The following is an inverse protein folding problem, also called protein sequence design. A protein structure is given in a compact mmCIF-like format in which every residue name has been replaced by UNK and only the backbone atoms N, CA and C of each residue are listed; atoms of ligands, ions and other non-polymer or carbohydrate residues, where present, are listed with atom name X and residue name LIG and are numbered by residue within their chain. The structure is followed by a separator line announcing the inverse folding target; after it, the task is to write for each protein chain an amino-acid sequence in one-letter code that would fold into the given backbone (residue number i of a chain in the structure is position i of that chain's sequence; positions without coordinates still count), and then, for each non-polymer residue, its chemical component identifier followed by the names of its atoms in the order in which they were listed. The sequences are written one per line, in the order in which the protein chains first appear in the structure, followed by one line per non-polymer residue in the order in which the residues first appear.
data_IF_256762168701
#
_entry.id   IF_256762168701
#
_cell.length_a   1.000
_cell.length_b   1.000
_cell.length_c   1.000
_cell.angle_alpha   90.00
_cell.angle_beta   90.00
_cell.angle_gamma   90.00
#
_symmetry.space_group_name_H-M   'P 1'
#
loop_
_entity.id
_entity.type
_entity.pdbx_description
1 polymer ?
2 non-polymer ?
3 non-polymer ?
4 non-polymer ?
5 non-polymer ?
6 non-polymer ?
7 water ?
#
# COMPACT_ATOMS: atom_id res chain seq x y z
N UNK A 1 -0.37 -18.16 4.50
CA UNK A 1 0.31 -17.85 5.77
C UNK A 1 0.53 -16.36 5.89
N UNK A 2 1.53 -16.01 6.68
CA UNK A 2 1.80 -14.62 6.98
C UNK A 2 2.04 -13.83 5.69
N UNK A 3 2.92 -14.32 4.80
CA UNK A 3 3.28 -13.55 3.63
C UNK A 3 2.06 -13.32 2.74
N UNK A 4 1.22 -14.34 2.60
CA UNK A 4 0.06 -14.18 1.75
C UNK A 4 -0.86 -13.18 2.39
N UNK A 5 -0.97 -13.24 3.74
CA UNK A 5 -1.83 -12.30 4.42
C UNK A 5 -1.43 -10.88 4.06
N UNK A 6 -0.12 -10.61 3.93
CA UNK A 6 0.36 -9.27 3.61
C UNK A 6 -0.22 -8.85 2.25
N UNK A 7 -0.17 -9.78 1.28
CA UNK A 7 -0.65 -9.56 -0.07
C UNK A 7 -2.15 -9.32 -0.03
N UNK A 8 -2.87 -10.12 0.76
CA UNK A 8 -4.32 -9.97 0.90
C UNK A 8 -4.63 -8.57 1.43
N UNK A 9 -4.02 -8.19 2.55
CA UNK A 9 -4.29 -6.88 3.17
C UNK A 9 -3.98 -5.78 2.16
N UNK A 10 -2.79 -5.85 1.55
CA UNK A 10 -2.41 -4.85 0.54
C UNK A 10 -3.39 -4.80 -0.62
N UNK A 11 -4.02 -5.91 -0.97
CA UNK A 11 -4.98 -5.88 -2.06
C UNK A 11 -6.23 -5.03 -1.78
N UNK A 12 -6.46 -4.69 -0.50
CA UNK A 12 -7.59 -3.82 -0.19
C UNK A 12 -7.27 -3.00 1.05
N UNK A 13 -6.10 -2.35 1.04
CA UNK A 13 -5.46 -1.84 2.22
C UNK A 13 -6.26 -0.75 2.93
N UNK A 14 -6.80 0.17 2.13
CA UNK A 14 -7.55 1.29 2.67
C UNK A 14 -8.71 0.78 3.52
N UNK A 15 -9.43 -0.23 3.00
CA UNK A 15 -10.59 -0.80 3.67
C UNK A 15 -10.15 -1.60 4.90
N UNK A 16 -9.17 -2.48 4.73
CA UNK A 16 -8.67 -3.22 5.88
C UNK A 16 -8.14 -2.27 6.95
N UNK A 17 -7.35 -1.26 6.57
CA UNK A 17 -6.70 -0.37 7.52
C UNK A 17 -7.72 0.35 8.41
N UNK A 18 -8.76 0.89 7.77
CA UNK A 18 -9.86 1.57 8.45
C UNK A 18 -10.64 0.62 9.34
N UNK A 19 -11.00 -0.55 8.84
CA UNK A 19 -11.80 -1.47 9.63
C UNK A 19 -11.02 -2.02 10.80
N UNK A 20 -9.71 -2.27 10.64
CA UNK A 20 -8.89 -2.76 11.76
C UNK A 20 -8.66 -1.63 12.75
N UNK A 21 -8.31 -0.45 12.26
CA UNK A 21 -8.15 0.69 13.15
C UNK A 21 -9.47 0.99 13.88
N UNK A 22 -10.62 0.90 13.21
CA UNK A 22 -11.87 1.19 13.93
C UNK A 22 -12.10 0.12 14.99
N UNK A 23 -11.78 -1.15 14.69
CA UNK A 23 -11.97 -2.21 15.65
C UNK A 23 -11.08 -1.94 16.87
N UNK A 24 -9.86 -1.46 16.62
CA UNK A 24 -8.96 -1.06 17.70
C UNK A 24 -9.58 0.07 18.53
N UNK A 25 -10.07 1.15 17.91
CA UNK A 25 -10.58 2.28 18.66
C UNK A 25 -11.83 1.93 19.45
N UNK A 26 -12.60 0.95 18.95
CA UNK A 26 -13.86 0.59 19.60
C UNK A 26 -13.62 -0.41 20.74
N UNK A 27 -12.66 -1.33 20.58
CA UNK A 27 -12.31 -2.27 21.60
C UNK A 27 -11.71 -1.57 22.81
N UNK A 28 -10.91 -0.54 22.55
CA UNK A 28 -10.16 0.20 23.55
C UNK A 28 -10.48 1.69 23.43
N UNK A 29 -11.68 2.12 23.88
CA UNK A 29 -12.07 3.51 23.69
C UNK A 29 -11.16 4.54 24.34
N UNK A 30 -10.51 4.16 25.46
CA UNK A 30 -9.58 5.05 26.14
C UNK A 30 -8.42 5.39 25.22
N UNK A 31 -8.22 4.64 24.13
CA UNK A 31 -7.12 4.90 23.21
C UNK A 31 -7.44 6.08 22.33
N UNK A 32 -8.70 6.58 22.40
CA UNK A 32 -9.06 7.77 21.64
C UNK A 32 -8.34 8.98 22.24
N UNK A 33 -7.76 8.88 23.44
CA UNK A 33 -7.04 10.01 24.02
C UNK A 33 -5.98 10.48 23.02
N UNK A 34 -5.19 9.56 22.45
CA UNK A 34 -4.10 9.92 21.54
C UNK A 34 -4.63 10.52 20.23
N UNK A 35 -5.93 10.40 19.96
CA UNK A 35 -6.52 11.00 18.76
C UNK A 35 -7.75 11.80 19.19
N UNK A 36 -7.54 13.11 19.43
CA UNK A 36 -8.58 13.99 19.95
C UNK A 36 -9.61 14.29 18.86
N UNK A 37 -9.15 14.31 17.62
CA UNK A 37 -9.92 14.71 16.45
C UNK A 37 -10.99 13.67 16.11
N UNK A 38 -10.87 12.49 16.73
CA UNK A 38 -11.71 11.33 16.43
C UNK A 38 -12.81 11.11 17.47
N UNK A 39 -12.78 11.89 18.56
CA UNK A 39 -13.73 11.73 19.64
C UNK A 39 -15.10 12.12 19.14
N UNK A 40 -16.13 11.38 19.57
CA UNK A 40 -17.51 11.79 19.37
C UNK A 40 -17.99 11.56 17.95
N UNK A 41 -17.34 10.64 17.22
CA UNK A 41 -17.69 10.36 15.85
C UNK A 41 -17.94 8.86 15.69
N UNK A 42 -19.01 8.55 14.96
CA UNK A 42 -19.35 7.18 14.62
C UNK A 42 -18.29 6.67 13.61
N UNK A 43 -18.28 5.37 13.37
CA UNK A 43 -17.36 4.85 12.38
C UNK A 43 -17.51 5.56 11.01
N UNK A 44 -18.74 5.72 10.53
CA UNK A 44 -19.00 6.26 9.21
C UNK A 44 -18.47 7.69 9.13
N UNK A 45 -18.59 8.43 10.23
CA UNK A 45 -18.10 9.79 10.30
C UNK A 45 -16.58 9.75 10.16
N UNK A 46 -15.95 8.92 10.98
CA UNK A 46 -14.51 8.80 10.92
C UNK A 46 -14.06 8.49 9.51
N UNK A 47 -14.75 7.60 8.79
CA UNK A 47 -14.33 7.24 7.44
C UNK A 47 -14.53 8.40 6.44
N UNK A 48 -15.45 9.31 6.73
CA UNK A 48 -15.68 10.46 5.85
C UNK A 48 -14.51 11.43 5.90
N UNK A 49 -13.86 11.51 7.06
CA UNK A 49 -12.78 12.45 7.28
C UNK A 49 -11.57 11.99 6.46
N UNK A 50 -11.00 12.91 5.66
CA UNK A 50 -9.88 12.63 4.78
C UNK A 50 -8.65 12.23 5.58
N UNK A 51 -8.44 12.88 6.72
CA UNK A 51 -7.30 12.66 7.59
C UNK A 51 -7.32 11.24 8.17
N UNK A 52 -8.51 10.82 8.62
CA UNK A 52 -8.61 9.47 9.17
C UNK A 52 -8.16 8.49 8.11
N UNK A 53 -8.70 8.66 6.91
CA UNK A 53 -8.42 7.81 5.78
C UNK A 53 -6.93 7.82 5.50
N UNK A 54 -6.35 9.04 5.49
CA UNK A 54 -4.95 9.31 5.16
C UNK A 54 -4.02 8.69 6.19
N UNK A 55 -4.16 9.15 7.43
CA UNK A 55 -3.32 8.68 8.51
C UNK A 55 -3.36 7.17 8.56
N UNK A 56 -4.57 6.59 8.51
CA UNK A 56 -4.69 5.18 8.85
C UNK A 56 -4.07 4.33 7.75
N UNK A 57 -4.30 4.71 6.50
CA UNK A 57 -3.73 3.95 5.43
C UNK A 57 -2.22 4.04 5.49
N UNK A 58 -1.64 5.18 5.86
CA UNK A 58 -0.20 5.29 5.92
C UNK A 58 0.36 4.44 7.05
N UNK A 59 -0.40 4.31 8.15
CA UNK A 59 0.00 3.40 9.20
C UNK A 59 0.16 1.97 8.66
N UNK A 60 -0.85 1.52 7.93
CA UNK A 60 -0.88 0.14 7.46
C UNK A 60 0.10 -0.06 6.32
N UNK A 61 0.30 0.96 5.49
CA UNK A 61 1.35 0.92 4.47
C UNK A 61 2.67 0.52 5.13
N UNK A 62 3.03 1.20 6.23
CA UNK A 62 4.30 0.95 6.91
C UNK A 62 4.25 -0.36 7.67
N UNK A 63 3.11 -0.65 8.31
CA UNK A 63 2.98 -1.92 9.00
C UNK A 63 3.23 -3.06 8.04
N UNK A 64 2.66 -2.99 6.83
CA UNK A 64 2.82 -4.10 5.92
C UNK A 64 4.28 -4.22 5.45
N UNK A 65 4.97 -3.07 5.30
CA UNK A 65 6.38 -3.09 4.96
C UNK A 65 7.22 -3.74 6.07
N UNK A 66 6.94 -3.39 7.32
CA UNK A 66 7.62 -3.99 8.46
C UNK A 66 7.35 -5.52 8.48
N UNK A 67 6.09 -5.92 8.28
CA UNK A 67 5.71 -7.29 8.18
C UNK A 67 6.50 -7.94 7.04
N UNK A 68 6.61 -7.21 5.91
CA UNK A 68 7.18 -7.78 4.70
C UNK A 68 8.68 -8.05 4.86
N UNK A 69 9.34 -7.15 5.58
CA UNK A 69 10.76 -7.25 5.84
C UNK A 69 11.11 -8.19 6.99
N UNK A 70 10.13 -8.63 7.83
CA UNK A 70 10.39 -9.54 8.93
C UNK A 70 10.88 -10.89 8.42
N UNK A 71 11.63 -11.60 9.25
CA UNK A 71 11.88 -13.03 9.07
C UNK A 71 11.13 -13.82 10.13
N UNK A 72 10.32 -14.79 9.73
CA UNK A 72 9.58 -15.64 10.67
C UNK A 72 8.86 -14.77 11.69
N UNK A 73 8.22 -13.70 11.21
CA UNK A 73 7.43 -12.79 12.02
C UNK A 73 8.23 -11.99 13.04
N UNK A 74 9.56 -11.95 12.85
CA UNK A 74 10.43 -11.15 13.67
C UNK A 74 10.86 -9.94 12.85
N UNK A 75 10.43 -8.73 13.25
CA UNK A 75 10.75 -7.51 12.50
C UNK A 75 12.19 -7.09 12.64
N UNK A 76 12.67 -6.30 11.67
CA UNK A 76 14.01 -5.72 11.74
C UNK A 76 14.09 -4.77 12.91
N UNK A 77 15.25 -4.78 13.60
CA UNK A 77 15.57 -3.80 14.63
C UNK A 77 15.46 -2.36 14.09
N UNK A 78 15.89 -2.17 12.85
CA UNK A 78 15.85 -0.87 12.19
C UNK A 78 14.41 -0.40 12.07
N UNK A 79 13.46 -1.32 11.82
CA UNK A 79 12.07 -0.91 11.68
C UNK A 79 11.50 -0.49 13.04
N UNK A 80 11.85 -1.23 14.08
CA UNK A 80 11.40 -0.91 15.43
C UNK A 80 11.95 0.46 15.87
N UNK A 81 13.26 0.66 15.65
CA UNK A 81 13.86 1.95 15.94
C UNK A 81 13.08 3.07 15.24
N UNK A 82 12.82 2.91 13.93
CA UNK A 82 12.06 3.93 13.20
C UNK A 82 10.74 4.19 13.92
N UNK A 83 10.02 3.14 14.26
CA UNK A 83 8.71 3.36 14.87
C UNK A 83 8.85 4.06 16.23
N UNK A 84 9.94 3.81 16.97
CA UNK A 84 10.06 4.36 18.32
C UNK A 84 10.42 5.85 18.23
N UNK A 85 11.34 6.18 17.30
CA UNK A 85 11.91 7.52 17.16
C UNK A 85 11.02 8.44 16.33
N UNK A 86 9.94 7.90 15.77
CA UNK A 86 8.93 8.72 15.13
C UNK A 86 8.32 9.67 16.16
N UNK A 87 8.17 10.95 15.78
CA UNK A 87 7.76 12.03 16.69
C UNK A 87 6.25 11.93 16.96
N UNK A 88 5.52 11.38 16.00
CA UNK A 88 4.10 11.12 16.10
C UNK A 88 3.81 10.17 17.25
N UNK A 89 4.81 9.33 17.57
CA UNK A 89 4.67 8.31 18.61
C UNK A 89 5.31 8.76 19.93
N UNK A 90 5.76 10.02 20.04
CA UNK A 90 6.46 10.48 21.24
C UNK A 90 5.73 10.01 22.50
N UNK A 91 4.40 10.07 22.48
CA UNK A 91 3.59 9.68 23.63
C UNK A 91 3.63 8.19 23.99
N UNK A 92 3.87 7.28 23.05
CA UNK A 92 3.33 5.92 23.15
C UNK A 92 4.14 4.95 24.02
N UNK A 93 3.44 3.96 24.62
CA UNK A 93 4.08 2.78 25.19
C UNK A 93 3.73 1.55 24.39
N UNK A 94 4.46 0.47 24.61
CA UNK A 94 4.27 -0.73 23.81
C UNK A 94 2.88 -1.32 24.05
N UNK A 95 2.21 -0.89 25.14
CA UNK A 95 0.84 -1.25 25.42
C UNK A 95 -0.11 -0.74 24.35
N UNK A 96 0.20 0.45 23.81
CA UNK A 96 -0.58 1.01 22.73
C UNK A 96 -0.53 0.08 21.52
N UNK A 97 0.66 -0.44 21.21
CA UNK A 97 0.86 -1.28 20.04
C UNK A 97 0.34 -2.68 20.31
N UNK A 98 0.48 -3.14 21.56
CA UNK A 98 -0.09 -4.42 21.93
C UNK A 98 -1.57 -4.42 21.57
N UNK A 99 -2.27 -3.35 21.94
CA UNK A 99 -3.72 -3.27 21.84
C UNK A 99 -4.12 -3.28 20.37
N UNK A 100 -3.39 -2.49 19.57
CA UNK A 100 -3.59 -2.51 18.15
C UNK A 100 -3.52 -3.94 17.60
N UNK A 101 -2.54 -4.74 18.05
CA UNK A 101 -2.33 -6.08 17.52
C UNK A 101 -3.35 -7.07 18.08
N UNK A 102 -3.81 -6.89 19.33
CA UNK A 102 -4.92 -7.72 19.81
C UNK A 102 -6.15 -7.45 18.91
N UNK A 103 -6.41 -6.21 18.54
CA UNK A 103 -7.62 -5.94 17.80
C UNK A 103 -7.48 -6.47 16.37
N UNK A 104 -6.27 -6.33 15.80
CA UNK A 104 -5.99 -6.86 14.48
C UNK A 104 -6.20 -8.37 14.45
N UNK A 105 -5.68 -9.07 15.46
CA UNK A 105 -5.81 -10.52 15.53
C UNK A 105 -7.27 -10.96 15.64
N UNK A 106 -8.00 -10.31 16.56
CA UNK A 106 -9.42 -10.49 16.74
C UNK A 106 -10.17 -10.27 15.42
N UNK A 107 -9.88 -9.15 14.75
CA UNK A 107 -10.49 -8.84 13.47
C UNK A 107 -10.33 -10.03 12.52
N UNK A 108 -9.10 -10.54 12.49
CA UNK A 108 -8.77 -11.61 11.56
C UNK A 108 -9.48 -12.90 11.98
N UNK A 109 -9.50 -13.20 13.28
CA UNK A 109 -10.18 -14.41 13.77
C UNK A 109 -11.66 -14.37 13.42
N UNK A 110 -12.29 -13.19 13.45
CA UNK A 110 -13.73 -13.04 13.19
C UNK A 110 -14.03 -12.92 11.71
N UNK A 111 -13.03 -12.68 10.88
CA UNK A 111 -13.30 -12.63 9.45
C UNK A 111 -13.61 -14.04 8.98
N UNK A 112 -14.26 -14.18 7.84
CA UNK A 112 -14.44 -15.52 7.32
C UNK A 112 -13.19 -16.07 6.64
N UNK A 113 -12.14 -15.23 6.53
CA UNK A 113 -11.00 -15.49 5.68
C UNK A 113 -9.91 -16.29 6.41
N UNK A 114 -9.13 -17.06 5.66
CA UNK A 114 -8.11 -17.93 6.25
C UNK A 114 -6.82 -17.16 6.55
N UNK A 115 -6.96 -16.06 7.30
CA UNK A 115 -5.81 -15.32 7.79
C UNK A 115 -5.02 -16.19 8.73
N UNK A 116 -3.71 -16.00 8.76
CA UNK A 116 -2.89 -16.73 9.70
C UNK A 116 -2.80 -15.92 10.99
N UNK A 117 -3.89 -15.96 11.79
CA UNK A 117 -4.04 -15.08 12.94
C UNK A 117 -2.90 -15.31 13.93
N UNK A 118 -2.44 -16.55 14.04
CA UNK A 118 -1.48 -16.91 15.06
C UNK A 118 -0.14 -16.23 14.72
N UNK A 119 0.20 -16.18 13.43
CA UNK A 119 1.41 -15.48 12.99
C UNK A 119 1.33 -13.96 13.28
N UNK A 120 0.21 -13.32 12.97
CA UNK A 120 0.06 -11.90 13.30
C UNK A 120 0.22 -11.67 14.80
N UNK A 121 -0.26 -12.60 15.63
CA UNK A 121 -0.19 -12.48 17.08
C UNK A 121 1.27 -12.54 17.49
N UNK A 122 2.02 -13.52 16.97
CA UNK A 122 3.46 -13.59 17.17
C UNK A 122 4.16 -12.34 16.65
N UNK A 123 3.87 -11.93 15.41
CA UNK A 123 4.37 -10.67 14.88
C UNK A 123 4.12 -9.50 15.84
N UNK A 124 2.90 -9.41 16.38
CA UNK A 124 2.63 -8.29 17.27
C UNK A 124 3.52 -8.33 18.53
N UNK A 125 3.65 -9.50 19.13
CA UNK A 125 4.46 -9.64 20.33
C UNK A 125 5.91 -9.31 20.01
N UNK A 126 6.40 -9.84 18.87
CA UNK A 126 7.78 -9.65 18.46
C UNK A 126 8.06 -8.19 18.23
N UNK A 127 7.09 -7.48 17.64
CA UNK A 127 7.27 -6.07 17.42
C UNK A 127 7.30 -5.34 18.76
N UNK A 128 6.34 -5.60 19.63
CA UNK A 128 6.36 -5.00 20.95
C UNK A 128 7.72 -5.23 21.62
N UNK A 129 8.26 -6.46 21.55
CA UNK A 129 9.58 -6.74 22.10
C UNK A 129 10.63 -5.87 21.43
N UNK A 130 10.54 -5.76 20.11
CA UNK A 130 11.57 -5.02 19.38
C UNK A 130 11.43 -3.54 19.69
N UNK A 131 10.21 -3.07 19.96
CA UNK A 131 10.03 -1.66 20.30
C UNK A 131 10.62 -1.40 21.70
N UNK A 132 10.49 -2.37 22.59
CA UNK A 132 11.08 -2.28 23.92
C UNK A 132 12.60 -2.17 23.80
N UNK A 133 13.18 -3.09 23.04
CA UNK A 133 14.61 -3.15 22.88
C UNK A 133 15.13 -1.86 22.28
N UNK A 134 14.31 -1.24 21.45
CA UNK A 134 14.71 -0.01 20.81
C UNK A 134 14.38 1.20 21.69
N UNK A 135 13.81 0.99 22.90
CA UNK A 135 13.73 2.03 23.93
C UNK A 135 12.33 2.60 24.19
N UNK A 136 11.28 2.03 23.61
CA UNK A 136 9.95 2.48 23.94
C UNK A 136 9.53 1.89 25.29
N UNK A 137 8.87 2.71 26.12
CA UNK A 137 8.46 2.27 27.44
C UNK A 137 7.23 1.34 27.36
N UNK B 1 18.11 2.64 -4.51
CA UNK B 1 17.86 1.95 -5.78
C UNK B 1 16.41 1.46 -5.87
N UNK B 2 16.22 0.48 -6.76
CA UNK B 2 14.91 -0.01 -7.13
C UNK B 2 14.13 -0.54 -5.93
N UNK B 3 14.79 -1.38 -5.10
CA UNK B 3 14.18 -1.91 -3.88
C UNK B 3 13.71 -0.81 -2.93
N UNK B 4 14.57 0.18 -2.65
CA UNK B 4 14.17 1.28 -1.80
C UNK B 4 12.98 2.04 -2.42
N UNK B 5 12.99 2.17 -3.76
CA UNK B 5 11.95 2.90 -4.45
C UNK B 5 10.61 2.22 -4.26
N UNK B 6 10.62 0.89 -4.24
CA UNK B 6 9.40 0.17 -3.96
C UNK B 6 8.91 0.55 -2.57
N UNK B 7 9.83 0.63 -1.59
CA UNK B 7 9.46 0.96 -0.23
C UNK B 7 8.91 2.36 -0.16
N UNK B 8 9.54 3.27 -0.91
CA UNK B 8 9.12 4.66 -0.94
C UNK B 8 7.72 4.75 -1.52
N UNK B 9 7.47 4.18 -2.70
CA UNK B 9 6.13 4.24 -3.29
C UNK B 9 5.09 3.57 -2.36
N UNK B 10 5.43 2.39 -1.79
CA UNK B 10 4.51 1.68 -0.91
C UNK B 10 4.16 2.52 0.31
N UNK B 11 5.13 3.26 0.81
CA UNK B 11 4.95 4.10 1.98
C UNK B 11 3.79 5.06 1.81
N UNK B 12 3.52 5.51 0.59
CA UNK B 12 2.43 6.49 0.39
C UNK B 12 1.71 6.14 -0.90
N UNK B 13 1.33 4.86 -1.00
CA UNK B 13 1.04 4.28 -2.28
C UNK B 13 -0.12 5.00 -2.98
N UNK B 14 -1.09 5.46 -2.18
CA UNK B 14 -2.26 6.15 -2.71
C UNK B 14 -1.89 7.49 -3.32
N UNK B 15 -0.93 8.19 -2.74
CA UNK B 15 -0.65 9.54 -3.23
C UNK B 15 0.10 9.39 -4.54
N UNK B 16 1.05 8.47 -4.54
CA UNK B 16 1.94 8.19 -5.65
C UNK B 16 1.16 7.58 -6.83
N UNK B 17 0.28 6.61 -6.53
CA UNK B 17 -0.45 5.92 -7.58
C UNK B 17 -1.34 6.93 -8.31
N UNK B 18 -2.04 7.78 -7.54
CA UNK B 18 -2.87 8.82 -8.14
C UNK B 18 -2.05 9.83 -8.93
N UNK B 19 -0.91 10.25 -8.41
CA UNK B 19 -0.09 11.29 -9.03
C UNK B 19 0.48 10.82 -10.35
N UNK B 20 0.92 9.58 -10.32
CA UNK B 20 1.55 8.99 -11.48
C UNK B 20 0.49 8.70 -12.54
N UNK B 21 -0.64 8.15 -12.12
CA UNK B 21 -1.67 7.82 -13.08
C UNK B 21 -2.19 9.08 -13.77
N UNK B 22 -2.35 10.14 -12.97
CA UNK B 22 -2.82 11.41 -13.50
C UNK B 22 -1.79 11.95 -14.50
N UNK B 23 -0.49 11.90 -14.15
CA UNK B 23 0.57 12.27 -15.09
C UNK B 23 0.39 11.52 -16.41
N UNK B 24 0.11 10.22 -16.28
CA UNK B 24 -0.13 9.36 -17.44
C UNK B 24 -1.29 9.88 -18.28
N UNK B 25 -2.43 10.15 -17.63
CA UNK B 25 -3.68 10.48 -18.33
C UNK B 25 -3.56 11.84 -18.99
N UNK B 26 -2.80 12.73 -18.36
CA UNK B 26 -2.65 14.09 -18.86
C UNK B 26 -1.63 14.09 -19.98
N UNK B 27 -0.61 13.23 -19.85
CA UNK B 27 0.41 13.18 -20.87
C UNK B 27 -0.17 12.55 -22.13
N UNK B 28 -1.14 11.65 -21.96
CA UNK B 28 -1.66 10.87 -23.07
C UNK B 28 -3.16 10.90 -23.03
N UNK B 29 -3.77 12.05 -23.37
CA UNK B 29 -5.21 12.25 -23.22
C UNK B 29 -6.03 11.17 -23.93
N UNK B 30 -5.57 10.65 -25.06
CA UNK B 30 -6.35 9.62 -25.75
C UNK B 30 -6.59 8.42 -24.84
N UNK B 31 -5.67 8.15 -23.90
CA UNK B 31 -5.78 7.00 -23.03
C UNK B 31 -6.94 7.17 -22.07
N UNK B 32 -7.31 8.43 -21.80
CA UNK B 32 -8.37 8.72 -20.85
C UNK B 32 -9.70 8.14 -21.34
N UNK B 33 -9.75 7.74 -22.64
CA UNK B 33 -10.85 6.96 -23.23
C UNK B 33 -11.16 5.66 -22.51
N UNK B 34 -10.18 4.74 -22.47
CA UNK B 34 -10.32 3.48 -21.76
C UNK B 34 -11.03 3.67 -20.42
N UNK B 35 -11.16 4.91 -19.93
CA UNK B 35 -11.84 5.17 -18.68
C UNK B 35 -12.92 6.22 -18.92
N UNK B 36 -14.09 5.71 -19.32
CA UNK B 36 -15.20 6.51 -19.80
C UNK B 36 -15.69 7.46 -18.70
N UNK B 37 -15.59 7.00 -17.44
CA UNK B 37 -16.08 7.70 -16.26
C UNK B 37 -15.11 8.77 -15.76
N UNK B 38 -13.98 8.98 -16.45
CA UNK B 38 -12.97 9.94 -16.03
C UNK B 38 -12.94 11.14 -16.97
N UNK B 39 -13.65 11.04 -18.09
CA UNK B 39 -13.72 12.12 -19.06
C UNK B 39 -14.41 13.37 -18.48
N UNK B 40 -13.83 14.54 -18.77
CA UNK B 40 -14.43 15.83 -18.42
C UNK B 40 -14.23 16.16 -16.96
N UNK B 41 -13.19 15.56 -16.36
CA UNK B 41 -12.94 15.69 -14.97
C UNK B 41 -11.50 16.15 -14.78
N UNK B 42 -11.33 17.13 -13.90
CA UNK B 42 -10.06 17.68 -13.51
C UNK B 42 -9.36 16.67 -12.61
N UNK B 43 -8.09 16.92 -12.28
CA UNK B 43 -7.37 16.03 -11.38
C UNK B 43 -8.07 16.01 -10.01
N UNK B 44 -8.68 17.13 -9.59
CA UNK B 44 -9.40 17.14 -8.33
C UNK B 44 -10.79 16.52 -8.48
N UNK B 45 -11.45 16.64 -9.64
CA UNK B 45 -12.71 15.94 -9.81
C UNK B 45 -12.48 14.44 -9.65
N UNK B 46 -11.26 13.99 -9.98
CA UNK B 46 -10.94 12.55 -9.98
C UNK B 46 -10.44 12.15 -8.59
N UNK B 47 -9.50 12.91 -7.99
CA UNK B 47 -9.02 12.64 -6.65
C UNK B 47 -10.15 12.64 -5.62
N UNK B 48 -11.30 13.24 -5.93
CA UNK B 48 -12.46 13.20 -5.06
C UNK B 48 -13.06 11.80 -5.09
N UNK B 49 -13.23 11.25 -6.30
CA UNK B 49 -14.07 10.07 -6.53
C UNK B 49 -13.47 8.81 -5.92
N UNK B 50 -14.37 7.89 -5.53
CA UNK B 50 -14.03 6.74 -4.70
C UNK B 50 -13.27 5.72 -5.53
N UNK B 51 -13.87 5.30 -6.64
CA UNK B 51 -13.26 4.26 -7.44
C UNK B 51 -11.99 4.72 -8.14
N UNK B 52 -11.76 6.04 -8.27
CA UNK B 52 -10.52 6.50 -8.87
C UNK B 52 -9.31 6.17 -7.98
N UNK B 53 -9.42 6.51 -6.69
CA UNK B 53 -8.38 6.19 -5.73
C UNK B 53 -8.19 4.68 -5.58
N UNK B 54 -9.31 3.96 -5.56
CA UNK B 54 -9.30 2.53 -5.33
C UNK B 54 -8.73 1.83 -6.55
N UNK B 55 -9.19 2.21 -7.75
CA UNK B 55 -8.68 1.55 -8.93
C UNK B 55 -7.18 1.80 -9.06
N UNK B 56 -6.77 3.02 -8.77
CA UNK B 56 -5.42 3.42 -9.07
C UNK B 56 -4.47 2.76 -8.08
N UNK B 57 -4.87 2.80 -6.80
CA UNK B 57 -4.03 2.15 -5.81
C UNK B 57 -3.87 0.65 -6.12
N UNK B 58 -4.94 -0.01 -6.61
CA UNK B 58 -4.90 -1.44 -6.82
C UNK B 58 -3.95 -1.79 -7.96
N UNK B 59 -3.89 -0.91 -8.95
CA UNK B 59 -2.99 -1.07 -10.07
C UNK B 59 -1.56 -1.09 -9.55
N UNK B 60 -1.23 -0.11 -8.75
CA UNK B 60 0.13 0.13 -8.32
C UNK B 60 0.54 -0.87 -7.27
N UNK B 61 -0.38 -1.30 -6.40
CA UNK B 61 -0.09 -2.38 -5.49
C UNK B 61 0.40 -3.58 -6.29
N UNK B 62 -0.33 -3.96 -7.32
CA UNK B 62 0.06 -5.10 -8.10
C UNK B 62 1.39 -4.81 -8.80
N UNK B 63 1.58 -3.58 -9.29
CA UNK B 63 2.82 -3.28 -9.99
C UNK B 63 3.97 -3.36 -8.99
N UNK B 64 3.75 -3.02 -7.71
CA UNK B 64 4.82 -3.11 -6.72
C UNK B 64 5.06 -4.57 -6.36
N UNK B 65 4.02 -5.41 -6.43
CA UNK B 65 4.21 -6.82 -6.14
C UNK B 65 5.14 -7.40 -7.21
N UNK B 66 4.85 -7.09 -8.47
CA UNK B 66 5.60 -7.57 -9.60
C UNK B 66 7.01 -7.03 -9.46
N UNK B 67 7.14 -5.73 -9.19
CA UNK B 67 8.45 -5.12 -9.09
C UNK B 67 9.27 -5.83 -8.01
N UNK B 68 8.61 -6.17 -6.88
CA UNK B 68 9.35 -6.67 -5.74
C UNK B 68 9.79 -8.11 -5.98
N UNK B 69 9.03 -8.86 -6.78
CA UNK B 69 9.37 -10.25 -7.09
C UNK B 69 10.38 -10.30 -8.24
N UNK B 70 10.62 -9.17 -8.93
CA UNK B 70 11.53 -9.18 -10.06
C UNK B 70 12.96 -9.44 -9.61
N UNK B 71 13.78 -10.00 -10.50
CA UNK B 71 15.23 -10.01 -10.32
C UNK B 71 15.83 -9.05 -11.32
N UNK B 72 16.67 -8.11 -10.84
CA UNK B 72 17.39 -7.18 -11.71
C UNK B 72 16.41 -6.53 -12.71
N UNK B 73 15.24 -6.14 -12.20
CA UNK B 73 14.23 -5.45 -12.98
C UNK B 73 13.64 -6.33 -14.07
N UNK B 74 13.76 -7.66 -13.92
CA UNK B 74 13.10 -8.58 -14.83
C UNK B 74 11.94 -9.24 -14.09
N UNK B 75 10.69 -9.02 -14.51
CA UNK B 75 9.53 -9.60 -13.84
C UNK B 75 9.44 -11.08 -14.14
N UNK B 76 8.89 -11.86 -13.21
CA UNK B 76 8.55 -13.26 -13.43
C UNK B 76 7.55 -13.39 -14.58
N UNK B 77 7.75 -14.38 -15.45
CA UNK B 77 6.83 -14.67 -16.54
C UNK B 77 5.38 -14.79 -16.03
N UNK B 78 5.22 -15.52 -14.92
CA UNK B 78 3.94 -15.68 -14.23
C UNK B 78 3.18 -14.35 -14.13
N UNK B 79 3.79 -13.37 -13.49
CA UNK B 79 3.16 -12.07 -13.23
C UNK B 79 2.76 -11.32 -14.51
N UNK B 80 3.67 -11.30 -15.49
CA UNK B 80 3.34 -10.85 -16.82
C UNK B 80 2.05 -11.55 -17.26
N UNK B 81 1.97 -12.88 -17.06
CA UNK B 81 0.81 -13.64 -17.49
C UNK B 81 -0.45 -13.16 -16.76
N UNK B 82 -0.39 -12.96 -15.44
CA UNK B 82 -1.55 -12.46 -14.69
C UNK B 82 -2.06 -11.15 -15.32
N UNK B 83 -1.16 -10.22 -15.65
CA UNK B 83 -1.59 -8.93 -16.14
C UNK B 83 -2.18 -9.07 -17.56
N UNK B 84 -1.75 -10.08 -18.33
CA UNK B 84 -2.31 -10.30 -19.66
C UNK B 84 -3.71 -10.88 -19.50
N UNK B 85 -3.86 -11.75 -18.49
CA UNK B 85 -5.09 -12.48 -18.23
C UNK B 85 -5.90 -11.76 -17.15
N UNK B 86 -6.27 -10.49 -17.40
CA UNK B 86 -7.12 -9.71 -16.51
C UNK B 86 -8.27 -9.16 -17.35
N UNK B 87 -9.50 -9.12 -16.81
CA UNK B 87 -10.70 -8.70 -17.54
C UNK B 87 -10.52 -7.25 -18.00
N UNK B 88 -10.31 -6.37 -17.02
CA UNK B 88 -9.99 -4.96 -17.24
C UNK B 88 -8.93 -4.74 -18.32
N UNK B 89 -8.06 -5.72 -18.56
CA UNK B 89 -7.01 -5.55 -19.57
C UNK B 89 -7.38 -6.26 -20.87
N UNK B 90 -8.63 -6.75 -20.99
CA UNK B 90 -9.05 -7.53 -22.15
C UNK B 90 -8.56 -6.88 -23.45
N UNK B 91 -8.77 -5.56 -23.59
CA UNK B 91 -8.55 -4.83 -24.83
C UNK B 91 -7.17 -4.18 -24.96
N UNK B 92 -6.35 -4.23 -23.89
CA UNK B 92 -5.11 -3.45 -23.78
C UNK B 92 -4.03 -3.93 -24.77
N UNK B 93 -3.36 -2.96 -25.40
CA UNK B 93 -2.06 -3.25 -25.99
C UNK B 93 -0.99 -3.02 -24.93
N UNK B 94 0.23 -3.42 -25.25
CA UNK B 94 1.32 -3.10 -24.38
C UNK B 94 1.55 -1.59 -24.41
N UNK B 95 1.22 -0.94 -25.55
CA UNK B 95 1.44 0.50 -25.71
C UNK B 95 0.90 1.26 -24.50
N UNK B 96 -0.21 0.74 -24.00
CA UNK B 96 -0.84 1.13 -22.75
C UNK B 96 0.19 1.15 -21.62
N UNK B 97 0.61 -0.03 -21.10
CA UNK B 97 1.56 -0.11 -20.00
C UNK B 97 2.88 0.60 -20.33
N UNK B 98 3.23 0.64 -21.62
CA UNK B 98 4.44 1.34 -22.04
C UNK B 98 4.32 2.83 -21.71
N UNK B 99 3.24 3.46 -22.17
CA UNK B 99 2.96 4.86 -21.89
C UNK B 99 2.94 5.14 -20.40
N UNK B 100 2.29 4.29 -19.58
CA UNK B 100 2.27 4.45 -18.14
C UNK B 100 3.69 4.56 -17.56
N UNK B 101 4.58 3.72 -18.09
CA UNK B 101 5.95 3.67 -17.62
C UNK B 101 6.72 4.91 -18.06
N UNK B 102 6.43 5.40 -19.26
CA UNK B 102 7.05 6.64 -19.69
C UNK B 102 6.67 7.68 -18.67
N UNK B 103 5.37 7.72 -18.35
CA UNK B 103 4.88 8.74 -17.44
C UNK B 103 5.53 8.55 -16.07
N UNK B 104 5.71 7.28 -15.69
CA UNK B 104 6.22 6.98 -14.37
C UNK B 104 7.68 7.42 -14.27
N UNK B 105 8.47 7.10 -15.28
CA UNK B 105 9.85 7.50 -15.30
C UNK B 105 10.00 9.02 -15.37
N UNK B 106 9.15 9.69 -16.16
CA UNK B 106 9.22 11.14 -16.22
C UNK B 106 8.84 11.77 -14.88
N UNK B 107 7.83 11.20 -14.20
CA UNK B 107 7.44 11.66 -12.88
C UNK B 107 8.62 11.53 -11.91
N UNK B 108 9.28 10.39 -11.90
CA UNK B 108 10.39 10.17 -10.98
C UNK B 108 11.51 11.17 -11.28
N UNK B 109 11.90 11.30 -12.55
CA UNK B 109 12.93 12.26 -12.92
C UNK B 109 12.58 13.70 -12.50
N UNK B 110 11.31 14.09 -12.54
CA UNK B 110 10.93 15.45 -12.16
C UNK B 110 10.77 15.58 -10.65
N UNK B 111 10.65 14.46 -9.95
CA UNK B 111 10.47 14.49 -8.51
C UNK B 111 11.71 15.12 -7.86
N UNK B 112 11.55 15.67 -6.68
CA UNK B 112 12.79 16.05 -6.03
C UNK B 112 13.69 14.87 -5.64
N UNK B 113 13.24 13.63 -5.82
CA UNK B 113 13.75 12.57 -4.96
C UNK B 113 14.71 11.68 -5.74
N UNK B 114 15.51 10.91 -5.04
CA UNK B 114 16.53 10.10 -5.67
C UNK B 114 15.99 8.73 -6.07
N UNK B 115 14.90 8.73 -6.86
CA UNK B 115 14.39 7.50 -7.46
C UNK B 115 15.42 7.00 -8.46
N UNK B 116 15.51 5.67 -8.56
CA UNK B 116 16.40 5.09 -9.56
C UNK B 116 15.63 4.98 -10.88
N UNK B 117 15.46 6.11 -11.55
CA UNK B 117 14.65 6.20 -12.76
C UNK B 117 15.11 5.22 -13.85
N UNK B 118 16.42 5.01 -13.97
CA UNK B 118 16.93 4.09 -14.98
C UNK B 118 16.42 2.68 -14.78
N UNK B 119 16.37 2.22 -13.53
CA UNK B 119 15.83 0.90 -13.19
C UNK B 119 14.35 0.79 -13.50
N UNK B 120 13.57 1.86 -13.23
CA UNK B 120 12.14 1.87 -13.52
C UNK B 120 11.90 1.84 -15.03
N UNK B 121 12.80 2.53 -15.76
CA UNK B 121 12.84 2.47 -17.21
C UNK B 121 13.08 1.04 -17.71
N UNK B 122 14.11 0.36 -17.20
CA UNK B 122 14.36 -1.02 -17.61
C UNK B 122 13.24 -1.95 -17.19
N UNK B 123 12.75 -1.76 -15.96
CA UNK B 123 11.66 -2.57 -15.46
C UNK B 123 10.47 -2.43 -16.38
N UNK B 124 10.09 -1.20 -16.75
CA UNK B 124 8.95 -0.99 -17.64
C UNK B 124 9.11 -1.69 -19.01
N UNK B 125 10.27 -1.53 -19.65
CA UNK B 125 10.60 -2.22 -20.90
C UNK B 125 10.49 -3.73 -20.77
N UNK B 126 11.07 -4.30 -19.69
CA UNK B 126 11.04 -5.73 -19.47
C UNK B 126 9.61 -6.18 -19.18
N UNK B 127 8.84 -5.33 -18.49
CA UNK B 127 7.50 -5.75 -18.19
C UNK B 127 6.68 -5.74 -19.48
N UNK B 128 6.94 -4.80 -20.38
CA UNK B 128 6.28 -4.75 -21.69
C UNK B 128 6.67 -5.97 -22.56
N UNK B 129 7.98 -6.24 -22.69
CA UNK B 129 8.42 -7.48 -23.34
C UNK B 129 7.65 -8.66 -22.79
N UNK B 130 7.58 -8.72 -21.47
CA UNK B 130 6.98 -9.90 -20.85
C UNK B 130 5.50 -9.96 -21.21
N UNK B 131 4.79 -8.84 -21.17
CA UNK B 131 3.40 -8.86 -21.59
C UNK B 131 3.28 -9.40 -23.03
N UNK B 132 4.05 -8.85 -23.96
CA UNK B 132 4.12 -9.32 -25.34
C UNK B 132 4.39 -10.82 -25.39
N UNK B 133 5.45 -11.27 -24.68
CA UNK B 133 5.83 -12.68 -24.53
C UNK B 133 4.70 -13.51 -23.90
N UNK B 134 3.89 -12.92 -23.02
CA UNK B 134 2.77 -13.63 -22.40
C UNK B 134 1.51 -13.37 -23.21
N UNK B 135 1.66 -12.84 -24.43
CA UNK B 135 0.59 -12.93 -25.42
C UNK B 135 -0.08 -11.61 -25.84
N UNK B 136 0.27 -10.49 -25.17
CA UNK B 136 -0.42 -9.22 -25.40
C UNK B 136 0.09 -8.56 -26.68
N UNK B 137 -0.84 -7.90 -27.40
CA UNK B 137 -0.59 -7.35 -28.73
C UNK B 137 0.25 -6.07 -28.63
#
# INVERSE_FOLDING_TARGET
GFKQDIATLRGDLRTYAQDIFLAFLNKYPDEKRNFKNYVGKSDQELKSMAKFGDHTEKVFNLMMEVADRATDCVPLASDASTLVQMKQHSGLTTGNFEKLFVALVEYMRASGQSFDSQSWDRFGKNLVSALSSAGMK
GFKQDIATLRGDLRTYAQDIFLAFLNKYPDEKRNFKNYVGKSDQELKSMAKFGDHTEKVFNLMMEVADRATDCVPLASDASTLVQMKQHSGLTTGNFEKLFVALVEYMRASGQSFDSQSWDRFGKNLVSALSSAGMK
#
